data_IF_337934432777
#
_entry.id   IF_337934432777
#
_cell.length_a   1.000
_cell.length_b   1.000
_cell.length_c   1.000
_cell.angle_alpha   90.00
_cell.angle_beta   90.00
_cell.angle_gamma   90.00
#
_symmetry.space_group_name_H-M   'P 1'
#
loop_
_entity.id
_entity.type
_entity.pdbx_description
1 polymer ?
#
# COMPACT_ATOMS: atom_id res chain seq x y z
N UNK A 1 -2.38 -4.51 -8.20
CA UNK A 1 -3.66 -5.14 -7.46
C UNK A 1 -3.66 -5.64 -6.24
N UNK A 2 -4.67 -5.90 -5.49
CA UNK A 2 -5.00 -5.98 -3.93
C UNK A 2 -4.68 -7.77 -4.00
N UNK A 3 -4.10 -8.54 -3.29
CA UNK A 3 -3.90 -9.73 -2.99
C UNK A 3 -5.46 -10.21 -2.08
N UNK A 4 -5.62 -11.36 -3.16
CA UNK A 4 -6.86 -12.04 -2.91
C UNK A 4 -6.89 -12.20 -1.23
N UNK A 5 -6.16 -12.86 -0.11
CA UNK A 5 -6.11 -13.36 0.80
C UNK A 5 -6.37 -11.93 2.19
N UNK A 6 -6.01 -10.65 1.02
CA UNK A 6 -6.80 -9.68 1.82
C UNK A 6 -7.97 -9.36 1.54
N UNK A 7 -8.77 -9.59 0.22
CA UNK A 7 -10.17 -9.37 0.03
C UNK A 7 -10.83 -10.61 0.74
N UNK A 8 -10.50 -11.28 1.12
CA UNK A 8 -11.46 -12.32 1.41
C UNK A 8 -11.42 -12.07 3.12
N UNK A 9 -10.20 -11.98 3.46
CA UNK A 9 -10.18 -11.91 5.13
C UNK A 9 -10.45 -10.42 5.67
N UNK A 10 -10.56 -9.61 4.63
CA UNK A 10 -10.20 -8.36 5.11
C UNK A 10 -11.97 -7.57 4.24
N UNK A 11 -11.74 -6.42 5.42
CA UNK A 11 -13.01 -4.96 4.27
C UNK A 11 -12.17 -4.09 4.37
N UNK A 12 -12.51 -3.01 3.60
CA UNK A 12 -11.63 -1.93 2.95
C UNK A 12 -12.12 -0.71 4.01
N UNK A 13 -11.69 -0.08 4.88
CA UNK A 13 -12.15 0.91 6.20
C UNK A 13 -11.85 2.30 5.45
N UNK A 14 -10.99 1.94 4.98
CA UNK A 14 -10.45 3.78 3.98
C UNK A 14 -9.66 3.92 2.80
N UNK A 15 -10.12 4.53 2.02
CA UNK A 15 -9.53 4.98 1.12
C UNK A 15 -9.00 6.26 1.11
N UNK A 16 -7.96 7.08 0.64
CA UNK A 16 -7.65 8.53 0.16
C UNK A 16 -6.56 8.24 -1.19
N UNK A 17 -6.96 9.04 -2.26
CA UNK A 17 -6.48 9.34 -3.72
C UNK A 17 -5.99 10.77 -3.82
N UNK A 18 -4.61 10.72 -4.36
CA UNK A 18 -3.77 12.10 -4.72
C UNK A 18 -3.99 12.00 -6.32
N UNK A 19 -4.66 12.44 -7.14
CA UNK A 19 -5.03 12.66 -8.59
C UNK A 19 -4.14 13.74 -8.78
N UNK A 20 -3.12 13.41 -10.31
CA UNK A 20 -2.72 13.89 -10.38
C UNK A 20 -2.92 14.60 -12.27
N UNK A 21 -3.24 13.49 -12.63
CA UNK A 21 -3.45 13.88 -14.13
C UNK A 21 -4.42 12.46 -15.01
N UNK A 22 -5.20 12.90 -15.59
CA UNK A 22 -5.78 11.79 -16.23
C UNK A 22 -5.15 10.89 -17.56
N UNK A 23 -5.37 9.76 -17.96
CA UNK A 23 -5.52 8.69 -18.88
C UNK A 23 -6.33 9.17 -20.06
N UNK A 24 -6.00 9.09 -21.27
CA UNK A 24 -6.49 8.57 -22.28
C UNK A 24 -7.55 7.03 -22.82
N UNK A 25 -8.41 7.06 -23.43
CA UNK A 25 -8.70 5.30 -24.05
C UNK A 25 -8.07 4.65 -24.18
N UNK A 26 -7.00 4.58 -25.11
CA UNK A 26 -5.85 3.88 -25.59
C UNK A 26 -4.30 3.97 -24.05
N UNK A 27 -4.55 4.52 -23.32
CA UNK A 27 -3.41 4.41 -22.45
C UNK A 27 -3.12 3.82 -21.43
N UNK A 28 -1.78 2.60 -21.67
CA UNK A 28 -1.81 1.97 -20.80
C UNK A 28 -1.16 2.13 -19.81
N UNK A 29 -1.55 1.58 -18.86
CA UNK A 29 -1.46 1.90 -17.14
C UNK A 29 -0.66 1.26 -16.48
N UNK A 30 0.02 1.17 -15.83
CA UNK A 30 1.07 0.26 -14.89
C UNK A 30 0.40 0.25 -13.23
N UNK A 31 -0.18 -0.95 -12.88
CA UNK A 31 -0.62 -0.55 -11.45
C UNK A 31 0.28 -1.16 -10.34
N UNK A 32 0.71 -0.74 -9.59
CA UNK A 32 1.49 -0.80 -8.71
C UNK A 32 1.19 -0.93 -7.25
N UNK A 33 1.23 -1.71 -6.11
CA UNK A 33 0.98 -1.88 -5.06
C UNK A 33 2.19 -2.70 -3.90
N UNK A 34 1.81 -1.90 -2.70
CA UNK A 34 2.98 -2.29 -2.01
C UNK A 34 1.80 -2.23 -0.54
N UNK A 35 2.15 -3.49 0.20
CA UNK A 35 2.42 -3.02 1.86
C UNK A 35 3.24 -2.06 2.59
N UNK A 36 2.63 -0.79 3.50
CA UNK A 36 2.86 -0.21 4.03
C UNK A 36 3.17 -0.52 5.29
N UNK A 37 4.50 -0.98 5.69
CA UNK A 37 4.83 -0.98 7.18
C UNK A 37 4.54 0.20 7.94
N UNK A 38 4.12 -0.33 9.35
CA UNK A 38 4.27 0.82 10.68
C UNK A 38 5.60 0.51 11.11
N UNK A 39 6.34 1.75 9.95
CA UNK A 39 7.62 2.39 10.27
C UNK A 39 7.49 2.97 11.71
N UNK A 40 7.40 2.51 12.99
CA UNK A 40 7.30 3.01 14.53
C UNK A 40 9.10 3.06 14.46
N UNK A 41 9.63 3.97 14.27
CA UNK A 41 11.14 4.62 14.37
C UNK A 41 11.47 4.62 15.88
N UNK A 42 12.18 3.61 16.32
CA UNK A 42 12.78 3.77 17.53
C UNK A 42 14.28 5.00 16.91
N UNK A 43 13.99 5.96 17.38
CA UNK A 43 14.91 7.07 17.49
C UNK A 43 16.36 6.27 17.94
N UNK A 44 17.10 5.88 17.28
CA UNK A 44 18.58 5.85 17.17
C UNK A 44 19.54 5.67 15.93
N UNK A 45 19.94 7.06 15.71
CA UNK A 45 20.90 7.24 14.70
C UNK A 45 20.93 6.75 13.71
N UNK A 46 21.15 8.04 12.48
CA UNK A 46 21.65 7.97 11.55
C UNK A 46 22.29 7.13 10.05
N UNK A 47 21.60 7.12 8.92
CA UNK A 47 22.40 6.68 7.99
C UNK A 47 21.50 7.35 6.26
N UNK A 48 22.50 8.09 6.08
CA UNK A 48 21.41 8.45 4.59
C UNK A 48 21.48 7.26 3.86
N UNK A 49 20.30 7.92 3.44
CA UNK A 49 19.86 6.68 1.85
C UNK A 49 18.37 6.60 1.35
N UNK A 50 18.18 7.45 0.93
CA UNK A 50 17.13 7.40 -0.55
C UNK A 50 17.24 6.38 -0.97
N UNK A 51 16.37 5.50 -1.46
CA UNK A 51 16.88 3.78 -1.56
C UNK A 51 15.52 3.46 -2.20
N UNK A 52 15.39 3.22 -3.78
CA UNK A 52 14.30 2.49 -4.23
C UNK A 52 14.26 1.01 -3.97
N UNK A 53 12.99 0.99 -3.99
CA UNK A 53 12.58 -0.79 -3.82
C UNK A 53 13.66 -1.46 -3.76
N UNK A 54 13.45 -2.53 -2.53
CA UNK A 54 14.35 -3.43 -2.46
C UNK A 54 13.09 -4.16 -0.99
N UNK A 55 12.65 -5.76 -2.16
CA UNK A 55 12.10 -6.51 -1.63
C UNK A 55 12.54 -7.42 -0.41
N UNK A 56 12.21 -6.85 1.20
CA UNK A 56 12.78 -8.25 2.06
C UNK A 56 11.16 -8.08 2.63
N UNK A 57 10.44 -9.84 2.52
CA UNK A 57 9.55 -10.17 2.92
C UNK A 57 10.06 -9.89 4.65
N UNK A 58 9.26 -9.23 5.47
CA UNK A 58 9.42 -9.16 6.92
C UNK A 58 8.84 -10.36 7.40
N UNK A 59 9.21 -10.84 8.21
CA UNK A 59 8.64 -11.87 9.05
C UNK A 59 7.97 -11.51 10.44
N UNK A 60 6.58 -11.20 10.47
CA UNK A 60 5.83 -10.43 11.35
C UNK A 60 6.06 -11.66 12.62
N UNK A 61 6.52 -10.42 13.73
CA UNK A 61 6.81 -11.25 15.29
C UNK A 61 5.46 -10.21 15.96
N UNK A 62 4.91 -11.18 16.90
CA UNK A 62 3.65 -10.59 17.34
C UNK A 62 3.65 -10.28 18.97
N UNK A 63 3.10 -8.89 18.95
CA UNK A 63 2.54 -8.70 20.22
C UNK A 63 1.98 -6.59 20.02
N UNK A 64 0.88 -6.38 19.65
CA UNK A 64 0.11 -4.89 20.08
C UNK A 64 -0.79 -5.00 19.39
N UNK A 65 -1.51 -5.43 20.28
CA UNK A 65 -3.50 -4.87 21.09
C UNK A 65 -4.05 -3.98 20.16
N UNK A 66 -3.79 -3.13 18.91
CA UNK A 66 -4.93 -2.65 18.45
C UNK A 66 -5.12 -3.48 17.26
N UNK A 67 -6.40 -3.64 16.69
CA UNK A 67 -6.47 -4.23 15.47
C UNK A 67 -6.08 -4.00 14.28
N UNK A 68 -4.68 -4.13 14.07
CA UNK A 68 -3.74 -3.72 13.16
C UNK A 68 -4.37 -4.13 12.08
N UNK A 69 -4.25 -2.74 11.72
CA UNK A 69 -5.46 -2.37 10.11
C UNK A 69 -4.08 -2.17 9.30
N UNK A 70 -4.05 -3.62 8.05
CA UNK A 70 -3.08 -3.26 7.15
C UNK A 70 -3.60 -2.33 5.93
N UNK A 71 -2.09 -1.72 5.98
CA UNK A 71 -2.44 -0.78 5.05
C UNK A 71 -1.60 -0.76 3.48
N UNK A 72 -2.23 -0.13 2.68
CA UNK A 72 -1.32 -0.90 1.02
C UNK A 72 -1.10 1.07 0.49
N UNK A 73 -0.05 1.02 0.25
CA UNK A 73 -0.16 2.42 -0.89
C UNK A 73 -0.14 1.53 -2.18
N UNK A 74 -0.98 2.53 -3.20
CA UNK A 74 -0.70 2.07 -4.70
C UNK A 74 -0.43 3.73 -5.34
N UNK A 75 -0.11 3.01 -6.57
CA UNK A 75 0.34 4.12 -7.75
C UNK A 75 0.11 3.69 -9.09
N UNK A 76 -0.45 4.34 -9.73
CA UNK A 76 -0.75 4.18 -11.08
C UNK A 76 -0.20 5.40 -11.87
N UNK A 77 0.58 4.88 -12.79
CA UNK A 77 1.48 5.51 -13.47
C UNK A 77 1.17 4.98 -15.44
N UNK A 78 1.14 5.99 -16.12
CA UNK A 78 1.21 5.41 -17.68
C UNK A 78 2.64 4.77 -17.74
N UNK A 79 2.09 3.29 -18.77
CA UNK A 79 3.43 2.31 -19.13
C UNK A 79 4.47 3.04 -19.90
N UNK A 80 4.17 3.94 -21.06
CA UNK A 80 5.07 4.46 -21.68
C UNK A 80 6.04 5.70 -21.42
N UNK A 81 5.90 6.17 -20.03
CA UNK A 81 6.79 6.87 -20.09
C UNK A 81 6.66 7.52 -18.47
N UNK A 82 6.41 6.62 -17.98
CA UNK A 82 6.17 6.79 -16.56
C UNK A 82 5.30 7.81 -15.62
N UNK A 83 4.68 8.69 -16.20
CA UNK A 83 4.13 9.76 -15.60
C UNK A 83 3.03 9.20 -14.90
N UNK A 84 3.05 9.86 -13.47
CA UNK A 84 2.40 9.45 -12.59
C UNK A 84 0.66 9.45 -12.53
N UNK A 85 0.00 8.87 -12.51
CA UNK A 85 -1.75 9.65 -12.93
C UNK A 85 -2.20 9.45 -11.42
N UNK A 86 -1.85 8.73 -10.58
CA UNK A 86 -2.57 8.52 -8.81
C UNK A 86 -1.90 8.16 -8.46
N UNK A 87 -1.62 8.72 -6.64
CA UNK A 87 -1.71 8.20 -5.90
C UNK A 87 -1.81 7.13 -4.86
N UNK A 88 -2.55 6.17 -4.30
CA UNK A 88 -3.84 6.02 -3.27
C UNK A 88 -3.17 5.21 -2.01
N UNK A 89 -4.01 5.38 -0.78
CA UNK A 89 -3.87 4.69 0.08
C UNK A 89 -5.18 4.17 0.64
N UNK A 90 -5.00 2.77 0.98
CA UNK A 90 -5.71 2.10 1.57
C UNK A 90 -5.79 1.50 2.83
N UNK A 91 -6.64 1.78 3.69
CA UNK A 91 -6.84 0.90 5.23
C UNK A 91 -7.69 -0.35 5.20
N UNK A 92 -7.20 -1.40 5.74
CA UNK A 92 -8.36 -2.18 5.33
C UNK A 92 -8.49 -3.18 7.16
N UNK A 93 -9.22 -3.10 7.13
CA UNK A 93 -9.43 -3.78 8.81
C UNK A 93 -10.01 -5.39 8.82
N UNK A 94 -10.00 -5.98 9.81
CA UNK A 94 -10.36 -7.45 9.73
C UNK A 94 -11.73 -7.42 9.34
N UNK A 95 -12.44 -8.45 9.04
CA UNK A 95 -14.04 -8.81 8.85
C UNK A 95 -14.40 -9.05 9.63
N UNK A 96 -15.49 -8.92 10.37
CA UNK A 96 -16.09 -9.81 12.01
C UNK A 96 -16.53 -10.76 11.51
N UNK A 97 -16.97 -12.18 12.00
CA UNK A 97 -16.98 -13.36 11.73
C UNK A 97 -18.72 -13.14 12.09
N UNK A 98 -19.41 -12.50 11.27
CA UNK A 98 -21.02 -13.34 11.51
C UNK A 98 -21.50 -14.30 12.08
N UNK A 99 -21.63 -14.37 13.26
CA UNK A 99 -22.21 -15.36 13.85
C UNK A 99 -23.19 -15.57 13.36
#
# INVERSE_FOLDING_TARGET
SMPQEVLDRHELQTITLDYRRECQRDDKVDSLTSLESDDTEDISSGGHGSANGSATAAKQNVNSSSKEAIQFLHFLRLSDNGLEINRGRTVWRRKVASY
#
